data_IF_214956072479
#
_entry.id   IF_214956072479
#
_cell.length_a   1.000
_cell.length_b   1.000
_cell.length_c   1.000
_cell.angle_alpha   90.00
_cell.angle_beta   90.00
_cell.angle_gamma   90.00
#
_symmetry.space_group_name_H-M   'P 1'
#
loop_
_entity.id
_entity.type
_entity.pdbx_description
1 polymer ?
#
# COMPACT_ATOMS: atom_id res chain seq x y z
N UNK A 1 26.45 -5.48 -8.40
CA UNK A 1 25.94 -4.57 -7.27
C UNK A 1 24.29 -3.94 -7.97
N UNK A 2 23.26 -4.18 -7.26
CA UNK A 2 21.82 -3.72 -7.73
C UNK A 2 21.95 -2.34 -7.35
N UNK A 3 21.56 -1.11 -8.31
CA UNK A 3 21.53 -0.09 -8.23
C UNK A 3 20.45 0.04 -6.78
N UNK A 4 20.96 1.48 -6.03
CA UNK A 4 20.15 2.06 -4.64
C UNK A 4 19.11 2.74 -5.91
N UNK A 5 17.41 2.76 -5.18
CA UNK A 5 16.36 3.40 -5.28
C UNK A 5 17.11 4.75 -4.86
N UNK A 6 16.63 5.88 -5.70
CA UNK A 6 16.56 7.18 -5.16
C UNK A 6 15.00 7.80 -5.18
N UNK A 7 14.74 7.91 -4.25
CA UNK A 7 13.27 8.64 -4.10
C UNK A 7 13.74 10.35 -4.08
N UNK A 8 12.51 10.58 -4.16
CA UNK A 8 12.22 12.08 -4.70
C UNK A 8 11.26 12.35 -2.78
N UNK A 9 12.06 13.33 -2.33
CA UNK A 9 11.14 13.90 -1.14
C UNK A 9 10.02 14.63 -1.57
N UNK A 10 9.06 14.24 -0.72
CA UNK A 10 7.50 15.33 -1.14
C UNK A 10 6.48 14.49 -2.21
N UNK A 11 6.77 13.61 -2.78
CA UNK A 11 5.85 13.18 -3.30
C UNK A 11 5.30 11.74 -3.18
N UNK A 12 4.17 11.46 -3.77
CA UNK A 12 3.24 10.27 -3.48
C UNK A 12 4.39 9.45 -4.37
N UNK A 13 3.97 7.77 -3.78
CA UNK A 13 4.42 6.63 -4.47
C UNK A 13 2.90 5.57 -4.85
N UNK A 14 3.05 5.47 -5.66
CA UNK A 14 2.04 3.95 -6.58
C UNK A 14 2.85 3.07 -6.01
N UNK A 15 2.72 1.87 -4.88
CA UNK A 15 3.37 0.58 -4.56
C UNK A 15 2.57 -0.08 -4.82
N UNK A 16 3.24 -1.03 -5.42
CA UNK A 16 2.94 -2.69 -5.43
C UNK A 16 3.69 -3.54 -5.12
N UNK A 17 3.14 -4.53 -4.25
CA UNK A 17 3.95 -5.91 -4.12
C UNK A 17 3.03 -7.20 -4.13
N UNK A 18 3.75 -8.24 -4.46
CA UNK A 18 2.87 -9.18 -5.13
C UNK A 18 3.77 -10.36 -4.16
N UNK A 19 2.85 -11.26 -3.42
CA UNK A 19 3.27 -12.67 -2.75
C UNK A 19 3.84 -13.02 -3.69
N UNK A 20 4.71 -14.17 -3.10
CA UNK A 20 5.49 -15.36 -3.99
C UNK A 20 4.96 -16.14 -4.40
N UNK A 21 5.23 -16.44 -5.80
CA UNK A 21 4.03 -17.38 -6.86
C UNK A 21 3.17 -17.17 -6.68
N UNK A 22 1.92 -15.96 -6.56
CA UNK A 22 0.89 -15.69 -6.42
C UNK A 22 -0.42 -16.17 -5.23
N UNK A 23 0.66 -16.98 -4.20
CA UNK A 23 -0.29 -17.24 -3.87
C UNK A 23 -0.87 -16.40 -2.69
N UNK A 24 -2.68 -16.49 -2.31
CA UNK A 24 -3.60 -16.32 -2.62
C UNK A 24 -3.60 -15.41 -0.67
N UNK A 25 -2.47 -15.31 -0.09
CA UNK A 25 -2.41 -15.21 1.22
C UNK A 25 -3.50 -14.26 1.76
N UNK A 26 -3.83 -13.15 1.31
CA UNK A 26 -4.94 -12.06 1.95
C UNK A 26 -6.31 -12.74 1.20
N UNK A 27 -6.77 -13.76 0.99
CA UNK A 27 -7.39 -14.22 0.47
C UNK A 27 -8.72 -14.22 1.51
N UNK A 28 -8.13 -14.47 2.63
CA UNK A 28 -9.43 -14.71 3.64
C UNK A 28 -8.87 -13.64 4.75
N UNK A 29 -10.27 -13.37 5.48
CA UNK A 29 -10.17 -12.21 6.53
C UNK A 29 -8.54 -12.01 7.49
N UNK A 30 -8.27 -13.18 8.00
CA UNK A 30 -7.45 -13.11 8.48
C UNK A 30 -5.67 -12.58 8.19
N UNK A 31 -5.57 -13.00 6.68
CA UNK A 31 -4.77 -12.47 6.47
C UNK A 31 -4.59 -10.98 5.36
N UNK A 32 -6.01 -10.21 5.94
CA UNK A 32 -5.65 -8.96 5.51
C UNK A 32 -6.21 -8.40 6.32
N UNK A 33 -6.10 -8.50 8.13
CA UNK A 33 -6.30 -8.27 9.03
C UNK A 33 -4.91 -7.74 9.53
N UNK A 34 -3.91 -9.24 9.51
CA UNK A 34 -2.41 -9.07 9.92
C UNK A 34 -1.81 -7.85 8.85
N UNK A 35 -2.43 -7.74 7.43
CA UNK A 35 -1.54 -6.64 6.43
C UNK A 35 -2.30 -5.70 7.17
N UNK A 36 -3.42 -5.11 7.33
CA UNK A 36 -4.26 -3.66 7.77
C UNK A 36 -3.33 -3.48 9.22
N UNK A 37 -3.14 -4.37 10.01
CA UNK A 37 -2.44 -3.92 11.46
C UNK A 37 -1.13 -3.36 11.26
N UNK A 38 -0.55 -4.44 10.47
CA UNK A 38 1.23 -4.01 10.29
C UNK A 38 1.28 -2.62 8.96
N UNK A 39 0.49 -2.54 8.05
CA UNK A 39 0.23 -1.10 7.71
C UNK A 39 0.60 -0.07 8.42
N UNK A 40 -0.71 -0.07 9.74
CA UNK A 40 -1.37 1.18 10.79
C UNK A 40 0.33 0.65 11.85
N UNK A 41 0.65 -0.20 12.22
CA UNK A 41 1.96 0.00 12.92
C UNK A 41 3.10 0.57 12.33
N UNK A 42 3.16 0.24 10.88
CA UNK A 42 4.35 0.51 9.78
C UNK A 42 3.69 2.61 9.73
N UNK A 43 2.87 3.21 9.81
CA UNK A 43 2.71 4.24 9.67
C UNK A 43 2.51 5.20 10.65
N UNK A 44 2.63 4.57 11.80
CA UNK A 44 3.03 5.01 13.21
C UNK A 44 4.56 5.14 13.75
N UNK A 45 5.07 4.15 13.45
CA UNK A 45 6.30 4.26 13.43
C UNK A 45 7.25 5.16 12.02
N UNK A 46 7.00 5.31 11.24
CA UNK A 46 7.35 5.79 10.25
C UNK A 46 6.85 7.15 9.84
N UNK A 47 6.31 7.44 10.07
CA UNK A 47 4.72 8.99 10.20
C UNK A 47 4.82 9.42 8.60
N UNK A 48 4.55 8.47 7.69
CA UNK A 48 4.04 8.38 6.49
C UNK A 48 2.50 9.29 6.33
N UNK A 49 2.17 9.89 4.72
CA UNK A 49 1.33 9.90 4.54
C UNK A 49 0.84 8.58 3.68
N UNK A 50 -0.88 7.94 3.77
CA UNK A 50 -1.37 6.99 3.08
C UNK A 50 -2.32 7.95 2.43
N UNK A 51 -2.14 7.92 0.84
CA UNK A 51 -3.72 8.65 0.43
C UNK A 51 -4.75 7.42 0.17
N UNK A 52 -4.16 6.56 -0.01
CA UNK A 52 -4.81 5.01 -0.39
C UNK A 52 -4.37 3.67 -0.32
N UNK A 53 -5.17 2.57 -0.05
CA UNK A 53 -4.28 1.74 -0.69
C UNK A 53 -5.91 0.75 -0.53
N UNK A 54 -5.33 -0.87 -0.93
CA UNK A 54 -6.32 -2.09 -1.26
C UNK A 54 -5.58 -3.30 -1.46
N UNK A 55 -5.42 -3.83 -0.27
CA UNK A 55 -5.74 -5.56 0.24
C UNK A 55 -5.84 -6.78 -0.90
N UNK A 56 -5.14 -6.89 -2.12
CA UNK A 56 -5.94 -8.10 -3.00
C UNK A 56 -5.34 -9.62 -2.21
N UNK A 57 -6.29 -10.28 -2.87
CA UNK A 57 -5.89 -11.79 -2.57
C UNK A 57 -4.15 -12.05 -2.97
N UNK A 58 -3.78 -11.40 -3.18
CA UNK A 58 -2.11 -11.87 -4.29
C UNK A 58 -1.08 -10.89 -4.54
N UNK A 59 -1.77 -9.48 -3.63
CA UNK A 59 -0.61 -8.60 -3.81
C UNK A 59 -1.50 -7.17 -3.11
N UNK A 60 -0.76 -6.11 -2.60
CA UNK A 60 -1.01 -5.12 -2.30
C UNK A 60 -1.08 -3.50 -2.91
N UNK A 61 -1.76 -2.96 -3.02
CA UNK A 61 -1.58 -1.61 -3.36
C UNK A 61 -1.12 -0.24 -2.31
N UNK A 62 -0.54 0.37 -2.36
CA UNK A 62 -0.08 1.64 -1.37
C UNK A 62 -0.10 2.90 -2.40
N UNK A 63 -0.78 4.32 -2.12
CA UNK A 63 -0.38 5.42 -2.46
C UNK A 63 0.20 6.48 -1.06
N UNK A 64 1.52 6.34 -0.92
CA UNK A 64 1.83 6.45 0.09
C UNK A 64 3.03 8.15 -0.46
N UNK A 65 2.89 8.58 0.76
CA UNK A 65 4.32 9.83 0.82
C UNK A 65 4.69 9.46 2.36
N UNK A 66 6.51 9.10 1.20
CA UNK A 66 7.40 9.23 2.81
C UNK A 66 7.24 10.62 3.15
N UNK A 67 7.65 10.71 4.52
CA UNK A 67 8.46 12.11 5.36
C UNK A 67 9.54 12.30 5.18
N UNK A 68 9.45 13.87 4.70
CA UNK A 68 10.97 14.42 4.52
C UNK A 68 12.19 13.43 4.99
N UNK A 69 13.16 13.44 4.34
CA UNK A 69 14.70 12.71 4.54
C UNK A 69 13.96 11.24 4.89
N UNK A 70 12.50 10.16 5.00
CA UNK A 70 12.17 9.24 5.26
C UNK A 70 12.58 7.96 3.63
N UNK A 71 13.35 7.21 3.89
CA UNK A 71 13.04 6.08 2.99
C UNK A 71 12.26 4.92 2.74
N UNK A 72 11.50 5.19 1.92
CA UNK A 72 10.37 4.58 1.44
C UNK A 72 10.92 2.55 0.94
N UNK A 73 12.10 2.43 0.85
CA UNK A 73 13.19 0.95 0.91
C UNK A 73 12.78 0.37 2.62
N UNK A 74 12.80 1.76 3.25
CA UNK A 74 12.75 0.97 4.79
C UNK A 74 11.67 0.69 5.17
N UNK A 75 10.54 1.74 4.69
CA UNK A 75 9.18 1.34 5.28
C UNK A 75 8.69 -0.02 4.18
N UNK A 76 8.75 -0.06 3.44
CA UNK A 76 8.58 -1.24 2.89
C UNK A 76 9.25 -2.45 3.17
N UNK A 77 10.43 -2.71 3.16
CA UNK A 77 11.36 -3.49 3.96
C UNK A 77 10.70 -4.23 5.36
N UNK A 78 10.38 -3.19 6.08
CA UNK A 78 10.09 -3.31 7.23
C UNK A 78 8.63 -3.99 7.56
N UNK A 79 7.84 -3.17 6.38
CA UNK A 79 6.16 -3.73 6.71
C UNK A 79 6.27 -5.03 5.65
N UNK A 80 6.80 -5.57 5.47
CA UNK A 80 6.75 -6.70 3.87
C UNK A 80 8.00 -7.94 5.23
N UNK A 81 8.50 -7.75 5.91
CA UNK A 81 8.93 -8.39 7.25
C UNK A 81 8.25 -8.54 8.26
N UNK A 82 7.10 -7.61 8.39
CA UNK A 82 6.65 -7.85 9.65
C UNK A 82 5.24 -8.46 9.70
N UNK A 83 4.95 -8.31 8.15
CA UNK A 83 3.66 -8.96 7.48
C UNK A 83 3.93 -10.52 7.42
N UNK A 84 5.35 -10.70 6.97
CA UNK A 84 5.68 -12.23 6.39
C UNK A 84 5.93 -13.04 8.13
N UNK A 85 6.56 -12.47 9.02
CA UNK A 85 6.55 -12.87 10.34
C UNK A 85 5.59 -12.48 10.84
N UNK A 86 4.21 -12.52 10.79
CA UNK A 86 3.13 -12.12 11.58
C UNK A 86 2.19 -13.58 10.82
N UNK A 87 2.18 -13.78 9.77
CA UNK A 87 1.38 -14.70 8.77
C UNK A 87 2.40 -16.27 9.14
N UNK A 88 3.51 -16.47 9.36
CA UNK A 88 4.58 -17.46 9.75
C UNK A 88 3.90 -17.59 11.05
N UNK A 89 4.06 -16.79 11.84
CA UNK A 89 3.13 -17.33 12.96
C UNK A 89 2.27 -17.66 13.56
N UNK A 90 1.17 -17.09 12.70
CA UNK A 90 -0.10 -17.65 12.85
C UNK A 90 -0.24 -18.93 12.30
N UNK A 91 0.47 -19.29 11.37
CA UNK A 91 0.19 -20.75 10.37
C UNK A 91 1.09 -21.41 10.54
N UNK A 92 2.03 -21.43 11.86
CA UNK A 92 3.53 -22.59 12.32
C UNK A 92 4.06 -22.78 10.80
N UNK A 93 4.59 -21.66 9.81
CA UNK A 93 5.12 -21.91 8.71
C UNK A 93 6.46 -21.00 8.87
N UNK A 94 7.41 -21.23 7.59
CA UNK A 94 8.97 -20.49 8.20
C UNK A 94 8.69 -20.26 6.33
N UNK A 95 7.85 -19.92 5.30
CA UNK A 95 7.66 -19.69 4.15
C UNK A 95 8.08 -18.42 3.44
N UNK A 96 8.40 -18.43 2.12
CA UNK A 96 8.55 -16.80 1.75
C UNK A 96 7.48 -16.33 1.57
N UNK A 97 7.04 -15.51 2.19
CA UNK A 97 5.73 -14.92 1.73
C UNK A 97 5.76 -13.92 0.74
N UNK A 98 6.52 -12.61 0.23
CA UNK A 98 6.58 -12.11 -0.40
C UNK A 98 7.76 -12.88 -1.39
N UNK A 99 7.10 -12.18 -3.02
CA UNK A 99 7.65 -12.55 -4.37
C UNK A 99 9.07 -11.58 -4.41
N UNK A 100 8.90 -11.14 -5.79
CA UNK A 100 10.40 -10.26 -6.57
C UNK A 100 10.37 -8.66 -4.98
N UNK A 101 11.19 -7.79 -5.32
CA UNK A 101 10.92 -6.46 -5.11
C UNK A 101 10.02 -5.97 -5.41
N UNK A 102 9.20 -4.77 -4.56
CA UNK A 102 7.74 -4.12 -4.69
C UNK A 102 8.34 -3.34 -5.89
N UNK A 103 7.26 -2.83 -6.53
CA UNK A 103 7.53 -1.82 -7.78
C UNK A 103 7.05 -0.67 -6.79
N UNK A 104 7.16 0.89 -7.20
CA UNK A 104 7.23 2.13 -6.88
C UNK A 104 7.59 2.81 -8.13
N UNK A 105 6.21 3.48 -8.37
CA UNK A 105 6.12 4.67 -9.07
C UNK A 105 5.81 5.76 -8.92
N UNK A 106 6.78 7.03 -8.89
CA UNK A 106 6.54 8.47 -8.21
C UNK A 106 5.46 8.97 -9.20
N UNK A 107 4.22 9.67 -8.54
CA UNK A 107 3.10 10.56 -8.92
C UNK A 107 3.18 11.80 -9.47
N UNK A 108 3.35 12.16 -10.39
CA UNK A 108 3.50 13.43 -11.22
C UNK A 108 2.70 14.97 -11.11
N UNK A 109 1.97 14.21 -10.78
CA UNK A 109 0.44 15.58 -11.07
C UNK A 109 -0.56 15.07 -10.47
N UNK A 110 -1.23 16.41 -10.23
CA UNK A 110 -2.88 16.20 -9.60
C UNK A 110 -3.49 15.08 -10.67
N UNK A 111 -3.25 15.34 -11.87
CA UNK A 111 -4.63 14.29 -12.86
C UNK A 111 -3.89 12.73 -12.42
N UNK A 112 -2.07 12.51 -12.40
CA UNK A 112 -2.13 11.35 -12.35
C UNK A 112 -2.20 10.72 -10.36
N UNK A 113 -2.38 11.59 -9.91
CA UNK A 113 -3.01 11.60 -8.65
C UNK A 113 -4.29 10.93 -8.15
N UNK A 114 -5.27 11.63 -8.95
CA UNK A 114 -6.68 11.17 -9.30
C UNK A 114 -6.59 9.86 -10.04
N UNK A 115 -6.15 9.92 -10.84
CA UNK A 115 -6.11 8.16 -11.53
C UNK A 115 -5.50 6.91 -11.02
N UNK A 116 -4.75 7.54 -10.43
CA UNK A 116 -3.79 6.41 -8.88
C UNK A 116 -5.18 5.62 -8.09
N UNK A 117 -5.55 7.21 -7.23
CA UNK A 117 -6.75 6.96 -6.31
C UNK A 117 -7.85 6.03 -6.77
N UNK A 118 -8.34 6.41 -7.78
CA UNK A 118 -9.67 5.48 -8.84
C UNK A 118 -9.28 4.23 -9.41
N UNK A 119 -7.74 4.01 -9.62
CA UNK A 119 -7.09 2.94 -10.44
C UNK A 119 -7.03 1.54 -9.19
N UNK A 120 -6.96 2.00 -7.64
CA UNK A 120 -6.51 1.29 -6.79
C UNK A 120 -8.01 1.20 -6.40
N UNK A 121 -9.13 2.09 -5.96
CA UNK A 121 -10.35 2.01 -5.36
C UNK A 121 -11.13 0.74 -6.57
N UNK A 122 -11.00 0.76 -7.46
CA UNK A 122 -12.00 -0.16 -8.44
C UNK A 122 -11.11 -1.53 -8.50
N UNK A 123 -9.56 -1.72 -8.30
CA UNK A 123 -9.11 -2.66 -8.32
C UNK A 123 -9.91 -4.18 -7.77
N UNK A 124 -10.81 -3.90 -6.70
CA UNK A 124 -11.71 -5.63 -6.30
C UNK A 124 -12.68 -5.51 -6.96
N UNK A 125 -12.84 -4.07 -7.45
CA UNK A 125 -14.32 -4.79 -8.26
C UNK A 125 -13.69 -4.91 -9.98
N UNK A 126 -12.60 -4.90 -10.93
CA UNK A 126 -12.75 -5.21 -11.48
C UNK A 126 -11.96 -6.51 -11.39
N UNK A 127 -11.51 -6.94 -10.44
CA UNK A 127 -11.11 -8.46 -10.10
C UNK A 127 -12.14 -9.29 -9.91
N UNK A 128 -13.55 -8.76 -9.58
CA UNK A 128 -14.98 -9.32 -9.63
C UNK A 128 -15.41 -9.79 -8.06
N UNK A 129 -14.50 -9.46 -7.09
CA UNK A 129 -14.50 -9.58 -5.62
C UNK A 129 -15.51 -8.92 -4.46
N UNK A 130 -15.90 -7.34 -5.35
CA UNK A 130 -16.66 -6.57 -4.77
C UNK A 130 -17.58 -6.28 -6.09
N UNK A 131 -19.22 -5.79 -5.58
CA UNK A 131 -19.75 -4.90 -6.64
C UNK A 131 -19.32 -3.43 -6.63
N UNK A 132 -18.76 -2.94 -5.72
CA UNK A 132 -18.59 -1.37 -5.37
C UNK A 132 -17.29 -1.44 -4.80
N UNK A 133 -16.13 -0.06 -5.04
CA UNK A 133 -15.27 0.01 -4.82
C UNK A 133 -15.06 -0.04 -2.72
N UNK A 134 -15.84 0.69 -2.42
CA UNK A 134 -16.53 0.57 -0.57
C UNK A 134 -17.07 -0.77 0.39
N UNK A 135 -17.22 -1.87 -1.04
CA UNK A 135 -18.02 -3.39 0.03
C UNK A 135 -16.49 -3.60 0.11
N UNK A 136 -15.24 -3.54 -0.67
CA UNK A 136 -14.24 -4.06 -0.38
C UNK A 136 -13.45 -3.44 1.25
N UNK A 137 -13.53 -3.97 2.25
CA UNK A 137 -13.23 -3.83 3.51
C UNK A 137 -11.79 -3.66 3.77
N UNK A 138 -10.84 -4.39 3.12
CA UNK A 138 -9.41 -4.30 2.85
C UNK A 138 -9.05 -2.85 2.06
N UNK A 139 -9.76 -1.53 1.88
CA UNK A 139 -8.99 -0.91 1.46
C UNK A 139 -9.48 0.29 1.79
N UNK A 140 -8.87 1.69 1.24
CA UNK A 140 -8.79 3.04 1.05
C UNK A 140 -10.23 3.18 1.15
N UNK A 141 -11.05 2.59 0.24
CA UNK A 141 -12.37 3.41 -0.30
C UNK A 141 -13.31 3.26 0.65
N UNK A 142 -13.78 1.98 1.48
CA UNK A 142 -14.08 1.07 2.45
C UNK A 142 -13.43 2.19 4.02
N UNK A 143 -12.61 2.22 4.07
CA UNK A 143 -12.47 3.29 5.02
C UNK A 143 -12.06 5.09 4.60
N UNK A 144 -12.46 5.02 3.74
CA UNK A 144 -13.01 6.77 3.40
C UNK A 144 -14.48 6.76 4.11
N UNK A 145 -15.26 5.78 3.50
CA UNK A 145 -16.69 5.58 3.43
C UNK A 145 -17.01 6.06 4.83
N UNK A 146 -16.26 5.10 6.03
CA UNK A 146 -16.61 4.87 7.19
C UNK A 146 -15.54 5.96 8.56
N UNK A 147 -15.05 6.84 7.55
CA UNK A 147 -14.30 7.63 8.34
C UNK A 147 -13.12 6.85 9.53
N UNK A 148 -12.62 6.07 8.73
CA UNK A 148 -11.50 5.07 9.50
C UNK A 148 -10.36 5.68 9.54
N UNK A 149 -9.50 5.69 10.38
CA UNK A 149 -8.25 6.88 10.58
C UNK A 149 -6.73 6.21 9.58
N UNK A 150 -7.03 5.02 9.04
CA UNK A 150 -5.86 4.71 8.30
C UNK A 150 -5.16 5.44 7.01
N UNK A 151 -6.14 6.30 6.34
CA UNK A 151 -5.73 6.55 4.93
C UNK A 151 -6.07 8.36 5.89
N UNK A 152 -5.43 8.92 5.24
CA UNK A 152 -5.17 10.60 5.42
C UNK A 152 -6.33 11.55 4.46
N UNK A 153 -6.96 12.01 4.66
CA UNK A 153 -8.10 12.87 4.10
C UNK A 153 -7.42 14.35 3.64
N UNK A 154 -6.94 14.86 4.40
CA UNK A 154 -6.70 15.89 3.94
C UNK A 154 -5.60 16.40 2.63
N UNK A 155 -5.31 15.36 1.89
CA UNK A 155 -4.13 15.27 1.05
C UNK A 155 -4.83 15.54 0.16
N UNK A 156 -6.22 16.26 -0.50
CA UNK A 156 -6.55 16.51 -1.74
C UNK A 156 -6.70 17.76 -1.78
N UNK A 157 -5.79 18.91 -0.87
CA UNK A 157 -5.96 20.35 -1.20
C UNK A 157 -4.38 20.99 -1.32
N UNK A 158 -3.38 19.92 -1.41
CA UNK A 158 -2.29 20.51 -1.73
C UNK A 158 -1.26 19.02 -2.30
N UNK A 159 -1.28 19.17 -3.79
CA UNK A 159 -0.26 18.90 -4.39
C UNK A 159 0.73 19.34 -5.22
N UNK A 160 1.92 19.46 -4.70
CA UNK A 160 2.34 20.28 -5.31
C UNK A 160 2.74 19.95 -6.59
N UNK A 161 3.33 20.76 -7.51
CA UNK A 161 3.71 20.01 -8.99
C UNK A 161 4.66 19.83 -8.76
N UNK A 162 4.75 18.73 -9.01
CA UNK A 162 6.35 18.31 -9.53
C UNK A 162 7.20 18.44 -10.63
N UNK A 163 7.34 19.90 -10.70
CA UNK A 163 8.07 20.03 -11.89
C UNK A 163 8.85 19.33 -12.23
N UNK A 164 9.50 18.05 -13.37
CA UNK A 164 10.61 17.23 -13.49
C UNK A 164 11.45 17.96 -13.81
N UNK A 165 12.47 18.54 -13.81
CA UNK A 165 13.90 18.71 -14.25
C UNK A 165 14.89 17.55 -15.58
#
# INVERSE_FOLDING_TARGET
MRKKREFIDGVFYHVTSRTNDRIRVFENNLGRKIMIITLQDAKEKYHFKLANFCVMPTHIHLLIKPSFGADLSKIMQWLKAQTAKRWNFTHGSTDHLWGHRYFARPVKNSSEFEYVMKYIDENPVKAGLAAAPSEWKASGAFYRLHGLELVDSDLFDRQPEVILL
#
